data_IF_275859088287
#
_entry.id   IF_275859088287
#
_cell.length_a   1.000
_cell.length_b   1.000
_cell.length_c   1.000
_cell.angle_alpha   90.00
_cell.angle_beta   90.00
_cell.angle_gamma   90.00
#
_symmetry.space_group_name_H-M   'P 1'
#
loop_
_entity.id
_entity.type
_entity.pdbx_description
1 polymer ?
#
# COMPACT_ATOMS: atom_id res chain seq x y z
N UNK A 1 3.30 16.19 -3.33
CA UNK A 1 3.05 15.70 -1.98
C UNK A 1 3.51 16.84 -0.94
N UNK A 2 1.88 17.13 0.00
CA UNK A 2 2.68 18.39 1.18
C UNK A 2 2.39 17.55 2.30
N UNK A 3 2.85 18.74 3.24
CA UNK A 3 2.06 18.21 4.63
C UNK A 3 1.84 19.63 5.06
N UNK A 4 1.32 20.73 4.58
CA UNK A 4 0.65 21.98 4.76
C UNK A 4 -1.24 21.50 4.61
N UNK A 5 -1.75 22.06 5.65
CA UNK A 5 -2.77 22.17 5.74
C UNK A 5 -3.97 23.16 5.40
N UNK A 6 -3.03 24.49 5.03
CA UNK A 6 -3.36 25.42 4.26
C UNK A 6 -4.13 24.95 3.24
N UNK A 7 -2.96 24.13 2.37
CA UNK A 7 -2.92 23.80 0.79
C UNK A 7 -4.42 23.33 0.88
N UNK A 8 -5.29 22.90 1.68
CA UNK A 8 -6.54 21.98 1.21
C UNK A 8 -7.49 22.05 2.09
N UNK A 9 -7.02 22.94 3.26
CA UNK A 9 -8.26 23.37 4.09
C UNK A 9 -9.37 24.16 3.07
N UNK A 10 -10.81 23.80 3.37
CA UNK A 10 -11.84 24.37 2.85
C UNK A 10 -11.78 24.45 1.08
N UNK A 11 -10.83 23.99 0.57
CA UNK A 11 -11.23 23.27 -0.30
C UNK A 11 -12.00 22.35 -1.33
N UNK A 12 -12.76 22.15 -2.22
CA UNK A 12 -13.71 21.11 -3.05
C UNK A 12 -12.89 20.42 -3.86
N UNK A 13 -13.30 19.08 -3.48
CA UNK A 13 -12.63 17.99 -4.27
C UNK A 13 -13.77 17.23 -5.37
N UNK A 14 -13.24 16.59 -6.17
CA UNK A 14 -14.50 15.38 -6.64
C UNK A 14 -14.66 14.37 -6.18
N UNK A 15 -12.79 14.29 -5.62
CA UNK A 15 -13.05 12.90 -4.69
C UNK A 15 -12.29 13.09 -3.55
N UNK A 16 -12.22 12.35 -2.36
CA UNK A 16 -11.30 12.92 -1.03
C UNK A 16 -11.23 11.32 -0.78
N UNK A 17 -10.30 10.80 -0.97
CA UNK A 17 -9.74 9.17 -0.49
C UNK A 17 -9.01 9.33 1.01
N UNK A 18 -9.42 8.50 1.84
CA UNK A 18 -8.90 8.41 2.68
C UNK A 18 -8.30 7.07 3.50
N UNK A 19 -6.73 7.56 3.38
CA UNK A 19 -5.52 6.52 3.54
C UNK A 19 -5.05 6.16 2.13
N UNK A 20 -3.77 6.61 2.66
CA UNK A 20 -2.87 6.44 1.03
C UNK A 20 -2.04 5.02 1.24
N UNK A 21 -3.16 3.39 1.63
CA UNK A 21 -2.85 2.84 1.84
C UNK A 21 -2.07 1.69 0.22
N UNK A 22 -1.99 0.69 0.03
CA UNK A 22 -2.00 -0.48 -0.80
C UNK A 22 -3.36 -0.30 -2.24
N UNK A 23 -4.31 0.33 -1.51
CA UNK A 23 -5.75 0.50 -2.15
C UNK A 23 -5.43 2.26 -2.88
N UNK A 24 -5.37 3.24 -1.62
CA UNK A 24 -5.61 4.65 -1.66
C UNK A 24 -4.76 4.84 -3.14
N UNK A 25 -3.65 4.67 -2.52
CA UNK A 25 -2.76 5.15 -3.58
C UNK A 25 -3.02 5.09 -5.14
N UNK A 26 -2.93 3.96 -5.74
CA UNK A 26 -3.38 3.20 -6.96
C UNK A 26 -4.77 4.13 -7.52
N UNK A 27 -5.95 3.92 -6.54
CA UNK A 27 -7.01 4.60 -6.82
C UNK A 27 -6.97 6.29 -6.99
N UNK A 28 -6.12 7.05 -6.39
CA UNK A 28 -6.01 8.73 -6.31
C UNK A 28 -5.30 8.60 -7.61
N UNK A 29 -4.31 8.01 -8.14
CA UNK A 29 -3.74 7.88 -9.27
C UNK A 29 -4.78 8.01 -10.51
N UNK A 30 -5.13 6.78 -10.58
CA UNK A 30 -6.43 7.02 -11.66
C UNK A 30 -7.16 7.41 -11.59
N UNK A 31 -8.12 8.05 -10.62
CA UNK A 31 -8.86 9.02 -10.24
C UNK A 31 -8.59 10.48 -11.10
N UNK A 32 -7.14 10.95 -10.52
CA UNK A 32 -6.37 12.07 -11.12
C UNK A 32 -6.15 12.65 -12.35
N UNK A 33 -6.50 11.38 -13.20
CA UNK A 33 -6.51 11.51 -14.98
C UNK A 33 -7.57 12.71 -14.99
N UNK A 34 -8.82 12.46 -14.74
CA UNK A 34 -10.06 13.16 -15.11
C UNK A 34 -11.19 14.16 -13.91
N UNK A 35 -10.83 13.83 -12.79
CA UNK A 35 -11.09 14.29 -11.29
C UNK A 35 -9.99 14.98 -10.74
N UNK A 36 -10.59 16.06 -9.74
CA UNK A 36 -9.62 16.84 -8.55
C UNK A 36 -9.33 16.02 -7.42
N UNK A 37 -8.17 15.07 -6.87
CA UNK A 37 -8.54 14.26 -5.85
C UNK A 37 -7.55 14.84 -4.70
N UNK A 38 -7.96 14.55 -3.48
CA UNK A 38 -7.55 14.40 -2.54
C UNK A 38 -7.22 13.39 -1.65
N UNK A 39 -6.09 12.99 -1.71
CA UNK A 39 -5.55 11.67 -0.85
C UNK A 39 -4.77 12.06 0.29
N UNK A 40 -5.63 11.70 1.71
CA UNK A 40 -5.32 12.11 3.21
C UNK A 40 -4.47 10.48 4.05
N UNK A 41 -3.44 10.65 4.14
CA UNK A 41 -2.54 9.88 5.12
C UNK A 41 -1.97 9.98 6.62
N UNK A 42 -2.79 9.83 7.16
CA UNK A 42 -2.22 9.69 8.79
C UNK A 42 -0.57 9.67 9.11
N UNK A 43 0.01 8.81 8.27
CA UNK A 43 1.72 8.63 8.52
C UNK A 43 2.28 9.56 7.20
N UNK A 44 3.74 9.49 7.31
CA UNK A 44 4.75 10.70 6.78
C UNK A 44 4.78 9.60 5.18
N UNK A 45 5.55 10.19 4.57
CA UNK A 45 6.57 9.95 3.58
C UNK A 45 6.90 8.44 3.51
N UNK A 46 7.24 7.53 3.00
CA UNK A 46 8.19 6.55 2.65
C UNK A 46 9.27 6.90 2.18
N UNK A 47 9.47 7.96 1.70
CA UNK A 47 10.64 8.48 1.11
C UNK A 47 11.95 8.82 1.98
N UNK A 48 12.94 8.75 2.03
CA UNK A 48 14.17 8.71 2.59
C UNK A 48 14.11 8.38 4.40
N UNK A 49 12.99 7.44 4.26
CA UNK A 49 13.01 6.58 5.76
C UNK A 49 13.68 5.42 5.58
N UNK A 50 14.84 4.91 6.21
CA UNK A 50 16.04 3.81 5.83
C UNK A 50 15.09 2.24 6.39
N UNK A 51 13.94 2.45 7.26
CA UNK A 51 13.05 1.45 8.37
C UNK A 51 12.18 1.22 7.05
N UNK A 52 11.57 2.26 5.96
CA UNK A 52 10.35 1.65 4.93
C UNK A 52 11.36 1.16 3.93
N UNK A 53 12.55 2.05 3.33
CA UNK A 53 12.93 1.96 1.40
C UNK A 53 13.99 0.68 1.72
N UNK A 54 15.21 0.67 2.38
CA UNK A 54 15.98 -0.10 2.55
C UNK A 54 16.10 -1.74 3.40
N UNK A 55 15.92 -2.85 2.30
CA UNK A 55 15.68 -4.05 2.53
C UNK A 55 16.83 -4.12 3.76
N UNK A 56 17.78 -4.10 4.35
CA UNK A 56 18.62 -4.13 5.41
C UNK A 56 17.63 -4.04 6.82
N UNK A 57 16.48 -3.39 6.97
CA UNK A 57 15.85 -3.10 7.65
C UNK A 57 14.37 -3.67 7.67
N UNK A 58 13.94 -4.46 6.92
CA UNK A 58 12.59 -5.07 6.37
C UNK A 58 11.66 -5.63 7.66
N UNK A 59 12.54 -6.14 8.68
CA UNK A 59 12.09 -6.80 10.11
C UNK A 59 11.70 -5.70 11.09
N UNK A 60 12.27 -4.34 10.74
CA UNK A 60 12.47 -3.47 11.86
C UNK A 60 10.78 -3.13 12.50
N UNK A 61 9.69 -2.23 11.28
CA UNK A 61 8.48 -2.15 12.00
C UNK A 61 7.82 -3.33 12.60
N UNK A 62 8.06 -4.49 12.21
CA UNK A 62 7.00 -5.22 13.10
C UNK A 62 7.57 -5.56 14.81
N UNK A 63 8.64 -4.93 15.37
CA UNK A 63 9.60 -5.08 16.87
C UNK A 63 9.36 -3.65 17.04
N UNK A 64 8.81 -2.87 16.20
CA UNK A 64 8.94 -1.51 16.91
C UNK A 64 7.56 -1.08 17.57
N UNK A 65 7.69 -0.86 19.30
CA UNK A 65 6.73 -0.71 20.19
C UNK A 65 6.16 0.94 20.11
N UNK A 66 4.83 0.50 19.51
CA UNK A 66 4.04 1.63 18.82
C UNK A 66 3.19 3.11 20.09
N UNK A 67 4.64 2.91 20.79
CA UNK A 67 4.81 4.11 22.54
C UNK A 67 4.39 5.88 21.77
N UNK A 68 4.64 5.72 20.13
CA UNK A 68 4.72 7.31 19.70
C UNK A 68 3.93 7.29 18.45
N UNK A 69 3.05 7.89 18.47
CA UNK A 69 2.71 8.19 16.87
C UNK A 69 3.55 8.83 15.49
N UNK A 70 4.58 7.99 16.28
CA UNK A 70 5.97 8.50 15.16
C UNK A 70 6.67 6.98 14.45
N UNK A 71 5.89 6.12 14.62
CA UNK A 71 6.21 4.84 13.97
C UNK A 71 5.54 4.70 12.68
N UNK A 72 6.46 4.22 11.64
CA UNK A 72 5.38 3.86 10.46
C UNK A 72 4.73 2.52 10.93
N UNK A 73 4.54 2.14 11.37
CA UNK A 73 3.68 0.82 11.80
C UNK A 73 3.18 1.02 13.34
N UNK A 74 1.62 0.54 13.02
CA UNK A 74 0.91 0.57 14.27
C UNK A 74 0.36 -1.03 14.53
N UNK A 75 0.45 -1.68 15.66
CA UNK A 75 0.43 -2.86 16.46
C UNK A 75 -1.21 -2.76 16.59
N UNK A 76 -1.76 -3.41 16.13
CA UNK A 76 -3.20 -3.48 16.95
C UNK A 76 -3.40 -5.24 17.29
N UNK A 77 -4.69 -5.84 18.15
CA UNK A 77 -5.42 -6.98 18.22
C UNK A 77 -6.44 -6.95 17.72
N UNK A 78 -6.83 -8.05 17.20
CA UNK A 78 -7.77 -8.07 16.29
C UNK A 78 -9.08 -8.76 17.13
N UNK A 79 -10.26 -9.10 17.68
CA UNK A 79 -11.49 -9.61 18.36
C UNK A 79 -11.11 -10.79 18.81
N UNK A 80 -10.28 -11.58 17.61
CA UNK A 80 -10.35 -13.08 18.24
C UNK A 80 -8.47 -13.62 18.77
N UNK A 81 -8.52 -12.00 19.44
CA UNK A 81 -6.74 -11.83 20.12
C UNK A 81 -5.78 -12.31 19.14
N UNK A 82 -6.07 -12.19 17.73
CA UNK A 82 -4.69 -11.88 16.77
C UNK A 82 -3.88 -10.89 16.70
N UNK A 83 -2.47 -10.63 17.23
CA UNK A 83 -1.84 -9.50 17.27
C UNK A 83 -1.60 -9.42 15.84
N UNK A 84 -1.67 -8.25 15.18
CA UNK A 84 -1.68 -7.80 13.97
C UNK A 84 -0.94 -6.40 13.72
N UNK A 85 -0.08 -6.25 12.75
CA UNK A 85 0.54 -5.04 12.53
C UNK A 85 -0.20 -4.46 10.84
N UNK A 86 -0.33 -2.82 10.80
CA UNK A 86 -0.72 -2.11 9.86
C UNK A 86 0.23 -0.62 9.55
N UNK A 87 0.58 -0.51 8.43
CA UNK A 87 0.90 0.70 8.01
C UNK A 87 0.72 1.77 8.44
N UNK A 88 1.82 2.91 8.93
CA UNK A 88 1.31 4.27 9.19
C UNK A 88 2.07 5.15 8.48
N UNK A 89 1.96 5.09 7.51
CA UNK A 89 3.26 5.53 6.29
C UNK A 89 2.31 5.85 4.96
N UNK A 90 2.36 6.35 4.06
CA UNK A 90 2.07 6.54 2.62
C UNK A 90 2.81 5.22 1.94
N UNK A 91 1.84 4.50 1.34
CA UNK A 91 1.72 3.38 0.93
C UNK A 91 1.80 1.88 1.73
N UNK A 92 1.16 2.40 2.84
CA UNK A 92 0.56 1.70 3.91
C UNK A 92 0.95 0.67 4.35
N UNK A 93 0.28 -0.85 4.46
CA UNK A 93 1.08 -2.13 4.65
C UNK A 93 2.03 -2.07 3.36
N UNK A 94 2.01 -2.11 2.20
CA UNK A 94 2.92 -2.61 1.07
C UNK A 94 4.11 -2.07 1.88
N UNK A 95 4.38 -0.60 2.53
CA UNK A 95 5.51 -0.44 2.56
C UNK A 95 6.36 -0.76 4.11
N UNK A 96 5.07 -2.36 4.54
CA UNK A 96 6.42 -2.66 5.75
C UNK A 96 6.09 -4.47 5.28
N UNK A 97 5.13 -4.83 4.82
CA UNK A 97 5.11 -6.20 4.20
C UNK A 97 6.57 -6.91 4.14
N UNK A 98 6.28 -8.51 4.30
CA UNK A 98 7.68 -9.19 4.05
C UNK A 98 8.28 -8.89 2.46
N UNK A 99 7.58 -8.20 1.30
CA UNK A 99 8.38 -8.20 -0.12
C UNK A 99 7.81 -8.82 -0.70
N UNK A 100 7.17 -9.84 -0.59
CA UNK A 100 7.03 -10.77 -1.57
C UNK A 100 5.63 -10.49 -2.18
N UNK A 101 5.78 -11.17 -3.67
CA UNK A 101 4.65 -10.63 -4.21
C UNK A 101 4.31 -12.15 -5.35
N UNK A 102 3.11 -12.26 -4.98
CA UNK A 102 2.48 -13.10 -6.33
C UNK A 102 0.77 -12.50 -6.52
N UNK A 103 0.26 -12.64 -7.78
CA UNK A 103 -0.51 -12.72 -7.90
C UNK A 103 -2.00 -13.79 -7.62
N UNK A 104 -3.15 -13.24 -7.24
CA UNK A 104 -4.15 -14.27 -7.24
C UNK A 104 -4.47 -15.24 -8.01
N UNK A 105 -5.00 -16.23 -7.53
CA UNK A 105 -5.90 -17.47 -8.24
C UNK A 105 -7.02 -16.33 -9.45
N UNK A 106 -7.33 -17.17 -10.31
CA UNK A 106 -8.09 -17.38 -12.06
C UNK A 106 -9.78 -17.66 -11.31
N UNK A 107 -9.39 -18.41 -10.34
CA UNK A 107 -10.57 -19.21 -9.47
C UNK A 107 -10.93 -17.82 -8.64
N UNK A 108 -10.07 -17.41 -7.82
CA UNK A 108 -10.54 -15.95 -6.98
C UNK A 108 -10.99 -15.19 -7.93
N UNK A 109 -10.73 -14.46 -8.94
CA UNK A 109 -10.91 -13.56 -9.64
C UNK A 109 -12.49 -13.66 -10.22
N UNK A 110 -13.17 -15.35 -11.02
CA UNK A 110 -14.34 -15.74 -11.31
C UNK A 110 -15.19 -15.32 -9.92
N UNK A 111 -14.75 -15.85 -8.65
CA UNK A 111 -15.46 -16.00 -7.72
C UNK A 111 -15.92 -14.61 -7.16
N UNK A 112 -15.10 -13.64 -6.84
CA UNK A 112 -15.85 -12.60 -6.79
C UNK A 112 -16.34 -11.42 -7.73
N UNK A 113 -16.00 -12.06 -9.06
CA UNK A 113 -16.88 -11.28 -10.09
C UNK A 113 -16.30 -10.23 -11.08
N UNK A 114 -14.76 -10.16 -10.30
CA UNK A 114 -14.18 -9.18 -11.60
C UNK A 114 -14.02 -9.72 -12.67
N UNK A 115 -13.76 -8.36 -13.58
CA UNK A 115 -13.10 -8.67 -15.24
C UNK A 115 -12.37 -8.63 -15.43
N UNK A 116 -11.88 -10.09 -15.65
CA UNK A 116 -10.68 -10.29 -16.09
C UNK A 116 -9.54 -9.73 -16.41
N UNK A 117 -9.96 -8.77 -17.82
CA UNK A 117 -9.24 -8.23 -18.85
C UNK A 117 -8.72 -6.79 -18.24
N UNK A 118 -9.68 -6.26 -17.12
CA UNK A 118 -9.33 -5.38 -16.25
C UNK A 118 -8.37 -6.14 -14.76
N UNK A 119 -8.43 -6.76 -14.56
CA UNK A 119 -7.69 -7.26 -13.45
C UNK A 119 -6.01 -7.59 -14.42
N UNK A 120 -6.05 -7.97 -15.31
CA UNK A 120 -4.64 -8.04 -16.06
C UNK A 120 -4.17 -7.04 -16.18
N UNK A 121 -4.79 -5.94 -16.90
CA UNK A 121 -3.96 -4.67 -16.75
C UNK A 121 -3.99 -3.91 -15.54
N UNK A 122 -4.81 -3.87 -14.88
CA UNK A 122 -4.32 -3.54 -13.49
C UNK A 122 -3.06 -4.34 -12.91
N UNK A 123 -2.70 -5.71 -12.90
CA UNK A 123 -1.66 -6.23 -12.81
C UNK A 123 -0.19 -5.43 -13.25
N UNK A 124 -0.14 -5.48 -14.67
CA UNK A 124 0.34 -4.91 -15.91
C UNK A 124 1.11 -4.15 -15.15
N UNK A 125 0.42 -2.74 -14.66
CA UNK A 125 0.55 -1.92 -14.43
C UNK A 125 1.46 -1.45 -12.93
N UNK A 126 0.53 -2.32 -11.84
CA UNK A 126 1.31 -2.18 -10.58
C UNK A 126 2.40 -2.98 -10.67
N UNK A 127 2.76 -3.97 -11.27
CA UNK A 127 3.81 -5.15 -11.61
C UNK A 127 4.94 -4.11 -12.36
N UNK A 128 4.98 -3.22 -13.22
CA UNK A 128 5.79 -2.43 -14.03
C UNK A 128 6.67 -1.38 -12.94
N UNK A 129 5.83 -1.17 -11.50
CA UNK A 129 6.06 -0.20 -11.21
C UNK A 129 6.74 -0.47 -9.76
N UNK A 130 6.33 -1.75 -8.97
CA UNK A 130 6.58 -1.95 -8.05
C UNK A 130 6.93 -3.85 -7.53
N UNK A 131 7.00 -4.47 -8.89
CA UNK A 131 7.44 -5.62 -8.82
C UNK A 131 8.47 -5.87 -9.25
N UNK A 132 9.48 -6.51 -8.80
CA UNK A 132 11.02 -7.13 -9.42
C UNK A 132 11.27 -8.65 -9.10
N UNK A 133 12.04 -8.94 -10.72
CA UNK A 133 12.49 -10.53 -10.54
C UNK A 133 13.28 -10.33 -9.48
N UNK A 134 14.23 -11.48 -8.97
CA UNK A 134 15.21 -11.52 -8.08
C UNK A 134 16.38 -11.63 -8.84
N UNK A 135 17.06 -10.62 -8.46
CA UNK A 135 18.35 -10.22 -9.25
C UNK A 135 19.62 -12.09 -9.37
N UNK A 136 19.11 -12.24 -7.89
CA UNK A 136 19.78 -13.79 -7.68
C UNK A 136 19.60 -14.67 -6.70
N UNK A 137 19.52 -15.46 -6.33
CA UNK A 137 18.59 -16.13 -4.73
C UNK A 137 20.23 -16.20 -3.49
N UNK A 138 19.65 -15.66 -2.64
CA UNK A 138 20.47 -16.16 -1.66
C UNK A 138 21.05 -17.26 -1.32
N UNK A 139 21.95 -17.85 -0.23
CA UNK A 139 22.31 -18.58 -0.18
C UNK A 139 20.96 -19.80 0.54
N UNK A 140 20.46 -19.08 1.18
CA UNK A 140 19.25 -19.24 2.18
C UNK A 140 18.43 -19.29 1.21
N UNK A 141 18.12 -18.74 0.13
CA UNK A 141 16.64 -18.79 -0.13
C UNK A 141 17.11 -20.18 -1.28
N UNK A 142 18.06 -20.10 -2.02
CA UNK A 142 18.82 -21.80 -2.47
C UNK A 142 18.58 -22.57 -1.80
N UNK A 143 18.79 -22.82 -0.73
CA UNK A 143 18.31 -23.78 0.79
C UNK A 143 17.18 -24.85 0.53
N UNK A 144 16.53 -23.08 1.03
CA UNK A 144 14.83 -23.12 1.10
C UNK A 144 13.76 -23.71 -0.52
N UNK A 145 14.63 -23.28 -1.46
CA UNK A 145 14.10 -24.50 -2.87
C UNK A 145 14.13 -25.50 -3.23
N UNK A 146 15.45 -26.04 -2.65
CA UNK A 146 16.50 -27.08 -2.98
C UNK A 146 15.19 -27.98 -1.79
N UNK A 147 15.36 -27.58 -0.26
CA UNK A 147 14.60 -28.35 0.69
C UNK A 147 13.32 -28.56 0.24
N UNK A 148 11.96 -27.72 -0.80
CA UNK A 148 10.79 -27.74 -0.83
C UNK A 148 10.66 -28.72 -2.27
N UNK A 149 11.66 -28.72 -2.83
CA UNK A 149 11.63 -29.66 -4.12
C UNK A 149 11.94 -31.57 -3.68
N UNK A 150 12.98 -31.35 -2.93
CA UNK A 150 13.45 -32.65 -2.30
C UNK A 150 12.25 -32.88 -0.96
N UNK A 151 11.37 -32.21 -0.54
CA UNK A 151 10.58 -32.81 -0.02
C UNK A 151 8.62 -33.28 -0.70
N UNK A 152 9.24 -32.86 -2.17
CA UNK A 152 8.11 -32.98 -2.87
C UNK A 152 7.28 -31.94 -3.18
N UNK A 153 7.33 -31.14 -2.98
CA UNK A 153 6.80 -29.92 -3.21
C UNK A 153 6.44 -29.45 -4.90
N UNK A 154 6.41 -30.23 -5.49
CA UNK A 154 6.19 -30.03 -7.37
C UNK A 154 4.48 -29.68 -7.54
N UNK A 155 4.87 -28.99 -8.95
CA UNK A 155 5.69 -29.28 -9.65
C UNK A 155 7.22 -28.39 -9.32
N UNK A 156 8.41 -27.70 -10.26
CA UNK A 156 9.05 -26.71 -9.96
C UNK A 156 8.95 -25.70 -11.32
N UNK A 157 8.31 -24.65 -11.09
CA UNK A 157 7.78 -23.66 -12.06
C UNK A 157 8.32 -22.21 -12.50
N UNK A 158 10.09 -22.54 -11.78
CA UNK A 158 10.73 -21.54 -12.16
C UNK A 158 10.44 -20.14 -11.40
N UNK A 159 10.43 -18.73 -12.33
CA UNK A 159 10.13 -18.06 -12.10
C UNK A 159 8.97 -17.22 -12.66
N UNK A 160 7.77 -17.06 -11.72
CA UNK A 160 6.46 -16.42 -11.96
C UNK A 160 5.70 -15.92 -11.02
N UNK A 161 4.89 -14.84 -11.38
CA UNK A 161 4.03 -14.47 -10.41
C UNK A 161 2.44 -15.15 -10.50
N UNK A 162 2.33 -15.54 -11.19
CA UNK A 162 0.62 -16.43 -11.21
C UNK A 162 1.03 -17.38 -10.25
N UNK A 163 -0.78 -17.25 -9.19
CA UNK A 163 -0.65 -18.21 -8.32
C UNK A 163 -0.57 -19.84 -8.78
N UNK A 164 0.42 -20.66 -8.91
CA UNK A 164 0.84 -21.91 -8.86
C UNK A 164 0.80 -23.34 -7.69
N UNK A 165 0.31 -24.00 -8.12
CA UNK A 165 0.78 -25.13 -7.04
C UNK A 165 1.85 -25.41 -7.11
N UNK A 166 3.29 -26.17 -6.29
CA UNK A 166 4.38 -26.33 -6.53
C UNK A 166 5.02 -25.04 -6.02
N UNK A 167 6.59 -25.61 -6.25
CA UNK A 167 7.76 -24.75 -5.62
C UNK A 167 7.93 -23.83 -7.42
N UNK A 168 8.02 -22.38 -6.49
CA UNK A 168 8.47 -20.96 -7.66
C UNK A 168 9.13 -20.25 -7.46
N UNK A 169 10.04 -19.06 -7.88
CA UNK A 169 10.78 -18.24 -7.21
C UNK A 169 9.45 -16.99 -7.75
N UNK A 170 9.38 -16.13 -6.69
CA UNK A 170 8.12 -15.29 -6.95
C UNK A 170 8.86 -13.79 -7.02
N UNK A 171 8.12 -12.89 -7.41
CA UNK A 171 8.51 -11.30 -7.04
C UNK A 171 8.65 -10.67 -5.95
N UNK A 172 9.13 -9.98 -6.26
CA UNK A 172 10.00 -8.86 -4.91
C UNK A 172 9.68 -7.17 -5.54
N UNK A 173 9.56 -6.79 -3.95
CA UNK A 173 8.92 -5.41 -3.73
C UNK A 173 10.42 -4.80 -3.73
N UNK A 174 11.42 -5.81 -3.70
CA UNK A 174 12.97 -4.76 -3.50
C UNK A 174 13.54 -5.21 -5.11
N UNK A 175 14.31 -3.78 -5.15
CA UNK A 175 14.91 -3.79 -6.50
C UNK A 175 16.23 -4.65 -6.57
N UNK A 176 17.20 -4.89 -7.71
CA UNK A 176 18.41 -5.42 -7.25
C UNK A 176 19.36 -4.51 -6.25
N UNK A 177 18.86 -3.20 -5.86
CA UNK A 177 19.75 -2.34 -5.01
C UNK A 177 19.53 -2.62 -3.67
N UNK A 178 18.03 -3.28 -3.33
CA UNK A 178 17.99 -3.76 -1.99
C UNK A 178 16.62 -2.53 -1.94
N UNK A 179 16.31 -1.60 -2.54
CA UNK A 179 15.30 -0.42 -2.11
C UNK A 179 14.19 -1.02 -2.63
N UNK A 180 12.75 -0.94 -1.72
CA UNK A 180 11.78 -1.30 -1.48
C UNK A 180 10.98 -0.07 -2.63
N UNK A 181 9.73 -0.62 -3.60
CA UNK A 181 8.83 0.18 -3.86
C UNK A 181 7.82 -0.11 -3.31
N UNK A 182 6.98 0.91 -3.12
CA UNK A 182 5.81 0.65 -2.86
C UNK A 182 4.20 1.16 -3.27
N UNK A 183 3.24 0.66 -3.15
CA UNK A 183 1.69 1.60 -3.77
C UNK A 183 1.70 2.85 -3.40
N UNK A 184 2.44 3.79 -3.23
CA UNK A 184 3.19 5.30 -3.04
C UNK A 184 3.72 5.71 -4.38
N UNK A 185 4.92 4.83 -5.09
CA UNK A 185 5.31 4.87 -6.37
C UNK A 185 4.43 5.15 -7.48
N UNK A 186 3.12 4.03 -7.39
CA UNK A 186 1.89 4.24 -8.39
C UNK A 186 1.12 6.10 -8.27
N UNK A 187 1.73 6.95 -7.56
CA UNK A 187 0.94 8.69 -7.67
C UNK A 187 1.53 8.91 -8.40
N UNK A 188 3.28 8.45 -8.86
CA UNK A 188 3.70 9.22 -10.04
C UNK A 188 3.68 9.07 -11.24
N UNK A 189 2.39 7.60 -11.46
CA UNK A 189 1.35 8.09 -12.77
C UNK A 189 -0.09 8.89 -12.78
N UNK A 190 -0.21 9.56 -11.63
CA UNK A 190 -0.87 10.48 -11.30
C UNK A 190 -0.59 11.69 -11.94
N UNK A 191 -1.62 12.87 -12.25
CA UNK A 191 -2.26 14.06 -12.59
C UNK A 191 -1.71 15.13 -11.79
N UNK A 192 -0.41 15.29 -11.73
CA UNK A 192 -0.15 16.35 -10.99
C UNK A 192 -1.06 17.77 -10.74
N UNK A 193 -1.73 17.85 -11.48
CA UNK A 193 -2.57 18.76 -11.79
C UNK A 193 -3.80 18.58 -11.02
N UNK A 194 -4.46 17.41 -11.00
CA UNK A 194 -5.59 17.24 -10.27
C UNK A 194 -5.01 16.26 -8.77
N UNK A 195 -4.31 16.12 -8.84
CA UNK A 195 -3.75 14.87 -7.61
C UNK A 195 -3.42 16.14 -6.28
N UNK A 196 -3.72 15.60 -5.23
CA UNK A 196 -2.92 16.69 -4.08
C UNK A 196 -3.00 15.35 -3.10
N UNK A 197 -1.78 15.20 -2.20
CA UNK A 197 -1.62 14.42 -1.30
C UNK A 197 -0.99 15.04 -0.24
N UNK A 198 -2.17 15.26 1.20
CA UNK A 198 -1.83 15.31 2.30
C UNK A 198 -1.19 14.00 3.60
N UNK A 199 -0.08 14.25 3.60
CA UNK A 199 0.37 13.39 4.40
C UNK A 199 0.33 13.91 6.21
N UNK A 200 0.50 13.00 6.88
CA UNK A 200 0.74 13.68 8.70
C UNK A 200 -0.73 14.14 8.88
N UNK A 201 -1.76 13.88 8.04
CA UNK A 201 -3.17 14.11 8.86
C UNK A 201 -4.14 13.16 8.85
N UNK A 202 -4.68 13.05 9.99
CA UNK A 202 -5.79 12.23 10.41
C UNK A 202 -6.80 12.55 10.33
N UNK A 203 -7.61 11.62 9.51
CA UNK A 203 -9.35 11.88 9.14
C UNK A 203 -10.08 11.37 10.31
N UNK A 204 -10.66 12.70 11.33
CA UNK A 204 -11.67 12.32 12.35
C UNK A 204 -13.11 11.46 12.04
N UNK A 205 -13.62 12.59 11.03
CA UNK A 205 -15.07 11.65 10.91
C UNK A 205 -15.08 12.10 9.44
N UNK A 206 -16.21 11.80 8.36
CA UNK A 206 -16.98 12.14 7.28
C UNK A 206 -17.79 12.52 7.60
N UNK A 207 -18.61 14.02 7.25
CA UNK A 207 -19.56 14.82 7.00
C UNK A 207 -20.40 14.51 6.06
N UNK A 208 -21.40 14.08 6.56
CA UNK A 208 -22.36 13.41 6.01
C UNK A 208 -23.73 15.01 6.56
N UNK A 209 -24.39 14.86 4.52
CA UNK A 209 -25.89 15.85 4.60
C UNK A 209 -26.88 14.41 4.18
N UNK A 210 -27.79 14.67 5.48
CA UNK A 210 -28.87 14.16 5.21
C UNK A 210 -30.19 14.68 4.48
N UNK A 211 -30.69 14.50 3.42
CA UNK A 211 -31.52 15.17 2.37
C UNK A 211 -33.31 14.72 3.13
N UNK A 212 -33.57 15.56 4.25
CA UNK A 212 -34.80 14.88 4.88
C UNK A 212 -36.12 13.91 3.82
N UNK A 213 -36.35 15.05 2.68
CA UNK A 213 -37.34 14.85 1.62
C UNK A 213 -37.10 13.50 1.01
N UNK A 214 -35.82 12.90 0.86
CA UNK A 214 -35.55 12.28 -0.24
C UNK A 214 -35.02 11.11 0.42
N UNK A 215 -34.57 10.82 2.17
CA UNK A 215 -33.95 9.63 2.67
C UNK A 215 -32.56 9.55 1.97
N UNK A 216 -31.86 10.36 1.38
CA UNK A 216 -30.53 10.48 0.75
C UNK A 216 -29.29 11.02 1.49
N UNK A 217 -28.22 10.15 1.68
CA UNK A 217 -27.27 10.52 2.93
C UNK A 217 -26.16 10.88 1.44
N UNK A 218 -25.56 11.90 1.38
CA UNK A 218 -24.07 12.67 0.60
C UNK A 218 -23.10 12.86 1.57
N UNK A 219 -21.98 12.36 1.03
CA UNK A 219 -20.74 12.99 1.90
C UNK A 219 -20.37 14.83 1.44
N UNK A 220 -20.28 15.26 2.08
CA UNK A 220 -19.89 16.81 2.17
C UNK A 220 -18.77 17.19 2.05
N UNK A 221 -18.29 16.20 2.98
CA UNK A 221 -16.30 16.38 3.62
C UNK A 221 -15.78 15.87 4.28
N UNK A 222 -14.50 15.99 5.26
CA UNK A 222 -14.19 14.83 6.14
C UNK A 222 -13.95 16.44 6.96
N UNK A 223 -13.43 15.23 8.35
CA UNK A 223 -12.76 16.66 9.56
C UNK A 223 -11.49 15.64 9.77
N UNK A 224 -10.15 16.51 9.70
CA UNK A 224 -9.06 16.08 9.98
C UNK A 224 -8.33 17.17 10.89
N UNK A 225 -7.35 16.21 11.66
CA UNK A 225 -6.44 17.09 12.22
C UNK A 225 -4.67 16.36 11.91
N UNK A 226 -3.94 17.57 12.12
CA UNK A 226 -2.67 17.71 11.40
C UNK A 226 -2.02 16.59 12.86
N UNK A 227 -1.12 15.57 12.45
CA UNK A 227 -0.78 14.55 13.21
C UNK A 227 1.14 15.88 13.69
N UNK A 228 0.78 15.79 14.89
CA UNK A 228 1.67 16.80 15.77
C UNK A 228 3.06 16.14 15.86
N UNK A 229 4.21 15.78 14.89
CA UNK A 229 5.47 15.50 15.06
C UNK A 229 5.87 16.67 15.25
N UNK A 230 6.14 17.15 16.82
CA UNK A 230 7.56 17.25 17.18
C UNK A 230 8.72 16.32 16.84
N UNK A 231 9.00 16.87 15.15
CA UNK A 231 10.77 16.53 15.08
C UNK A 231 11.66 17.21 16.20
N UNK A 232 11.77 16.14 17.11
CA UNK A 232 13.21 16.44 17.47
C UNK A 232 13.93 15.21 16.88
N UNK A 233 15.09 16.06 16.07
CA UNK A 233 16.00 15.34 15.60
C UNK A 233 17.26 14.90 16.19
#
# INVERSE_FOLDING_TARGET
MTTDVEEVAGKSYDYIIVGGGTCGCPLAATLSHNFSVLLIERGGSPYGNPLVIDRRYYGFPFIQYDNHHMTVAQRFTSQDDVGNVRGRVLGGSSAINGGFYSRTSDEFVEKVGWDKMLVKEAYEWVESKVVFPPYFLTPWQSVAEFSLLETGILPYNGYSLEHLKGTKISGSVFDGFGQRHTSADLLEDGNPKNLTVLVNATVKSIIFHHNGDKNETSAKGIKFIKSNRNCVY
#
